data_IF_355543211030
#
_entry.id   IF_355543211030
#
_cell.length_a   1.000
_cell.length_b   1.000
_cell.length_c   1.000
_cell.angle_alpha   90.00
_cell.angle_beta   90.00
_cell.angle_gamma   90.00
#
_symmetry.space_group_name_H-M   'P 1'
#
loop_
_entity.id
_entity.type
_entity.pdbx_description
1 polymer ?
#
# COMPACT_ATOMS: atom_id res chain seq x y z
N UNK A 1 6.97 -30.31 14.78
CA UNK A 1 7.17 -28.91 14.05
C UNK A 1 6.65 -27.75 14.70
N UNK A 2 7.15 -26.93 15.12
CA UNK A 2 6.68 -25.07 15.55
C UNK A 2 6.07 -24.90 14.18
N UNK A 3 4.82 -24.42 13.56
CA UNK A 3 4.20 -24.06 12.78
C UNK A 3 5.40 -22.50 12.25
N UNK A 4 5.45 -22.49 10.72
CA UNK A 4 6.32 -21.58 10.54
C UNK A 4 5.40 -20.76 10.88
N UNK A 5 6.57 -19.44 11.00
CA UNK A 5 6.12 -17.92 11.99
C UNK A 5 6.33 -17.12 10.78
N UNK A 6 6.88 -17.07 9.58
CA UNK A 6 7.12 -16.57 8.35
C UNK A 6 6.70 -17.22 7.17
N UNK A 7 6.35 -16.80 6.13
CA UNK A 7 5.81 -16.77 4.94
C UNK A 7 6.14 -15.28 4.65
N UNK A 8 6.47 -15.73 2.78
CA UNK A 8 6.69 -15.44 1.62
C UNK A 8 5.69 -14.71 0.97
N UNK A 9 5.79 -13.25 0.35
CA UNK A 9 4.50 -12.62 -0.58
C UNK A 9 4.89 -13.10 -1.80
N UNK A 10 3.82 -13.94 -2.75
CA UNK A 10 3.55 -14.04 -3.80
C UNK A 10 3.79 -12.90 -4.93
N UNK A 11 4.62 -13.06 -6.07
CA UNK A 11 5.20 -11.60 -6.90
C UNK A 11 5.76 -10.65 -6.00
N UNK A 12 6.84 -10.75 -4.99
CA UNK A 12 7.69 -9.88 -4.67
C UNK A 12 7.73 -8.40 -5.21
N UNK A 13 8.28 -7.10 -4.69
CA UNK A 13 8.08 -5.92 -5.71
C UNK A 13 9.68 -6.38 -6.57
N UNK A 14 10.05 -5.64 -7.55
CA UNK A 14 10.79 -5.79 -8.50
C UNK A 14 12.45 -5.03 -7.69
N UNK A 15 12.23 -4.16 -7.26
CA UNK A 15 12.92 -3.29 -6.50
C UNK A 15 13.06 -2.88 -5.18
N UNK A 16 13.88 -2.22 -4.84
CA UNK A 16 13.69 -1.40 -3.07
C UNK A 16 12.43 -1.32 -2.59
N UNK A 17 11.80 -1.93 -1.53
CA UNK A 17 10.99 -1.74 -0.79
C UNK A 17 10.88 -0.15 0.09
N UNK A 18 10.27 0.39 0.07
CA UNK A 18 10.19 2.15 0.15
C UNK A 18 9.54 2.02 1.73
N UNK A 19 8.09 1.89 1.76
CA UNK A 19 7.48 1.50 2.87
C UNK A 19 6.32 0.03 2.82
N UNK A 20 6.06 -0.24 4.03
CA UNK A 20 5.17 -1.97 4.21
C UNK A 20 4.39 -0.97 5.01
N UNK A 21 2.56 -1.28 5.21
CA UNK A 21 1.49 -0.61 6.20
C UNK A 21 0.47 -2.18 5.80
N UNK A 22 0.18 -2.14 7.17
CA UNK A 22 -1.01 -3.03 6.94
C UNK A 22 -2.17 -2.02 7.48
N UNK A 23 -3.62 -2.89 6.47
CA UNK A 23 -4.62 -2.21 6.98
C UNK A 23 -5.24 -2.04 8.36
N UNK A 24 -6.14 -0.40 8.40
CA UNK A 24 -6.15 -0.55 9.92
C UNK A 24 -7.43 -1.53 10.25
N UNK A 25 -6.84 -2.00 11.79
CA UNK A 25 -8.12 -3.16 12.42
C UNK A 25 -9.00 -2.22 13.07
N UNK A 26 -9.65 -1.81 12.80
CA UNK A 26 -11.29 -1.37 13.38
C UNK A 26 -11.70 -2.46 13.52
N UNK A 27 -12.96 -2.27 14.48
CA UNK A 27 -13.66 -3.19 15.19
C UNK A 27 -14.45 -3.64 14.37
N UNK A 28 -14.60 -3.81 12.49
CA UNK A 28 -15.64 -4.39 11.80
C UNK A 28 -14.92 -4.64 11.12
N UNK A 29 -13.27 -4.71 10.71
CA UNK A 29 -12.18 -4.50 9.59
C UNK A 29 -11.35 -6.50 10.14
N UNK A 30 -11.59 -6.66 9.35
CA UNK A 30 -11.66 -8.45 9.06
C UNK A 30 -10.44 -8.81 8.52
N UNK A 31 -10.05 -7.45 7.70
CA UNK A 31 -9.31 -7.36 6.52
C UNK A 31 -7.62 -7.61 6.72
N UNK A 32 -7.01 -8.17 6.34
CA UNK A 32 -5.62 -8.40 6.51
C UNK A 32 -4.69 -8.28 5.35
N UNK A 33 -5.29 -6.43 4.95
CA UNK A 33 -4.74 -6.65 3.71
C UNK A 33 -3.28 -5.36 3.97
N UNK A 34 -2.21 -5.37 2.84
CA UNK A 34 -1.35 -5.25 3.21
C UNK A 34 -0.39 -4.52 1.60
N UNK A 35 -0.07 -3.05 2.34
CA UNK A 35 -0.13 -2.29 1.28
C UNK A 35 1.81 -2.62 1.00
N UNK A 36 2.19 -1.98 0.05
CA UNK A 36 3.67 -2.04 0.28
C UNK A 36 4.16 -1.29 -1.28
N UNK A 37 5.19 0.03 -0.79
CA UNK A 37 5.37 0.50 -2.28
C UNK A 37 7.12 0.20 -2.41
N UNK A 38 7.44 0.27 -3.77
CA UNK A 38 8.57 0.19 -4.41
C UNK A 38 9.05 1.61 -5.22
N UNK A 39 10.46 0.88 -5.60
CA UNK A 39 11.24 1.67 -6.26
C UNK A 39 11.09 1.79 -8.05
N UNK A 40 10.76 0.68 -8.10
CA UNK A 40 9.77 -0.26 -8.98
C UNK A 40 8.88 0.64 -9.97
N UNK A 41 8.56 1.92 -9.14
CA UNK A 41 6.83 2.83 -9.65
C UNK A 41 5.89 1.84 -9.38
N UNK A 42 5.67 1.36 -8.45
CA UNK A 42 4.67 0.29 -8.04
C UNK A 42 4.08 0.34 -6.54
N UNK A 43 2.56 0.48 -6.57
CA UNK A 43 2.59 0.07 -4.84
C UNK A 43 1.61 -1.45 -5.00
N UNK A 44 1.92 -2.62 -3.99
CA UNK A 44 1.28 -3.68 -4.49
C UNK A 44 0.40 -3.71 -3.52
N UNK A 45 -1.06 -4.10 -3.85
CA UNK A 45 -1.83 -4.76 -2.48
C UNK A 45 -2.10 -6.05 -2.32
N UNK A 46 -1.55 -6.47 -1.23
CA UNK A 46 -1.44 -8.01 -0.88
C UNK A 46 -2.77 -8.52 -0.06
N UNK A 47 -3.08 -9.35 0.19
CA UNK A 47 -4.25 -10.22 1.00
C UNK A 47 -3.92 -11.30 1.52
N UNK A 48 -3.97 -11.33 3.02
CA UNK A 48 -3.36 -12.45 3.89
C UNK A 48 -5.09 -13.45 4.21
N UNK A 49 -4.80 -14.44 3.72
CA UNK A 49 -5.96 -15.18 4.40
C UNK A 49 -5.87 -15.91 5.82
N UNK A 50 -6.99 -16.17 7.08
CA UNK A 50 -6.54 -16.51 8.31
C UNK A 50 -5.80 -17.88 8.03
N UNK A 51 -4.85 -18.05 8.55
CA UNK A 51 -4.23 -19.61 8.29
C UNK A 51 -3.07 -20.16 7.11
N UNK A 52 -3.64 -18.80 6.13
CA UNK A 52 -2.70 -18.69 5.14
C UNK A 52 -0.96 -18.79 5.18
N UNK A 53 -0.16 -19.43 4.32
CA UNK A 53 1.20 -20.04 4.48
C UNK A 53 1.69 -19.20 3.13
N UNK A 54 1.10 -17.79 2.85
CA UNK A 54 1.33 -17.12 1.78
C UNK A 54 0.64 -15.65 1.10
N UNK A 55 1.06 -14.65 1.18
CA UNK A 55 0.49 -13.19 1.18
C UNK A 55 0.00 -13.26 -0.61
N UNK A 56 -1.06 -13.08 -1.20
CA UNK A 56 -1.54 -13.18 -2.26
C UNK A 56 -1.40 -11.84 -2.48
N UNK A 57 -1.14 -11.52 -4.21
CA UNK A 57 -1.03 -9.93 -4.90
C UNK A 57 -2.40 -9.73 -5.46
N UNK A 58 -3.18 -9.03 -5.14
CA UNK A 58 -4.51 -8.64 -5.19
C UNK A 58 -4.98 -7.87 -6.49
N UNK A 59 -3.75 -7.10 -6.47
CA UNK A 59 -3.63 -5.31 -7.12
C UNK A 59 -2.51 -5.09 -6.97
N UNK A 60 -1.89 -4.41 -8.29
CA UNK A 60 -0.64 -3.64 -8.58
C UNK A 60 -1.09 -1.95 -9.13
N UNK A 61 -0.24 -1.20 -8.66
CA UNK A 61 -0.81 0.24 -8.61
C UNK A 61 0.62 1.05 -9.74
N UNK A 62 0.22 1.26 -10.47
CA UNK A 62 1.27 1.49 -11.22
C UNK A 62 1.67 3.43 -11.36
N UNK A 63 2.77 4.07 -10.44
CA UNK A 63 3.03 5.41 -10.77
C UNK A 63 3.89 5.51 -11.66
N UNK A 64 4.43 7.03 -11.98
CA UNK A 64 5.14 7.05 -13.18
C UNK A 64 6.31 8.01 -12.60
N UNK A 65 7.10 7.95 -11.01
CA UNK A 65 8.01 7.56 -10.52
C UNK A 65 8.00 6.73 -9.19
N UNK A 66 9.00 6.21 -8.90
CA UNK A 66 9.68 5.61 -7.47
C UNK A 66 8.77 6.46 -6.42
N UNK A 67 7.97 5.47 -6.01
CA UNK A 67 7.07 5.37 -4.87
C UNK A 67 7.42 5.64 -3.25
N UNK A 68 7.60 6.65 -2.79
CA UNK A 68 8.55 6.80 -1.60
C UNK A 68 8.07 6.63 -0.14
N UNK A 69 5.94 6.07 -0.03
CA UNK A 69 5.40 5.98 1.27
C UNK A 69 4.09 5.93 0.26
N UNK A 70 3.45 5.17 1.44
CA UNK A 70 2.36 4.57 1.54
C UNK A 70 1.07 4.55 2.60
N UNK A 71 0.21 4.97 2.77
CA UNK A 71 -0.87 5.02 4.30
C UNK A 71 -2.21 4.62 3.76
N UNK A 72 -2.97 3.89 4.17
CA UNK A 72 -4.31 3.52 4.71
C UNK A 72 -5.04 4.53 4.67
N UNK A 73 -6.07 5.10 4.50
CA UNK A 73 -6.80 6.08 4.74
C UNK A 73 -8.38 5.75 5.94
N UNK A 74 -9.42 5.96 6.35
CA UNK A 74 -10.56 6.11 7.00
C UNK A 74 -10.43 4.35 7.37
N UNK A 75 -10.62 3.76 5.90
CA UNK A 75 -11.20 2.64 5.60
C UNK A 75 -10.05 1.98 4.89
N UNK A 76 -10.07 0.15 4.94
CA UNK A 76 -9.32 -0.17 4.06
C UNK A 76 -9.42 -0.67 2.66
N UNK A 77 -10.47 0.53 2.05
CA UNK A 77 -10.82 0.34 0.88
C UNK A 77 -9.94 2.21 -0.03
N UNK A 78 -9.63 2.67 0.73
CA UNK A 78 -8.59 3.69 0.90
C UNK A 78 -7.14 3.58 1.35
N UNK A 79 -6.49 3.89 0.02
CA UNK A 79 -4.78 4.56 -0.03
C UNK A 79 -4.43 5.66 -0.14
N UNK A 80 -3.49 6.22 0.25
CA UNK A 80 -2.70 7.51 -0.14
C UNK A 80 -1.05 7.19 -0.33
N UNK A 81 -0.25 7.74 -1.07
CA UNK A 81 0.65 7.35 -1.73
C UNK A 81 1.32 9.14 -2.09
N UNK A 82 2.92 8.65 -1.68
CA UNK A 82 3.44 10.00 -1.89
C UNK A 82 4.98 9.24 -2.74
N UNK A 83 5.28 10.02 -3.73
CA UNK A 83 6.17 9.54 -4.76
C UNK A 83 7.25 11.37 -5.43
N UNK A 84 8.37 10.33 -6.06
CA UNK A 84 9.10 10.98 -6.78
C UNK A 84 8.56 11.99 -7.99
N UNK A 85 7.39 11.60 -8.28
CA UNK A 85 6.42 12.06 -9.54
C UNK A 85 5.97 13.50 -9.02
N UNK A 86 6.23 13.85 -7.58
CA UNK A 86 5.91 15.36 -7.13
C UNK A 86 4.35 15.43 -6.71
N UNK A 87 3.49 14.01 -6.78
CA UNK A 87 1.87 13.88 -6.42
C UNK A 87 2.15 13.19 -5.42
N UNK A 88 0.52 13.72 -4.62
CA UNK A 88 0.32 12.94 -3.70
C UNK A 88 -1.42 12.49 -4.43
N UNK A 89 -1.06 11.03 -4.71
CA UNK A 89 -2.56 10.20 -5.05
C UNK A 89 -3.37 9.68 -4.08
N UNK A 90 -4.46 9.87 -4.12
CA UNK A 90 -5.54 8.65 -3.19
C UNK A 90 -5.97 7.60 -4.04
N UNK A 91 -6.02 6.35 -3.59
CA UNK A 91 -5.90 4.94 -4.62
C UNK A 91 -7.62 4.78 -4.00
N UNK A 92 -8.34 4.14 -4.66
CA UNK A 92 -9.53 3.56 -4.63
C UNK A 92 -8.95 1.87 -4.63
N UNK A 93 -8.88 0.82 -3.69
CA UNK A 93 -8.45 0.17 -3.49
C UNK A 93 -9.08 -0.99 -4.32
N UNK A 94 -10.81 -0.55 -4.14
CA UNK A 94 -12.01 -1.42 -4.62
C UNK A 94 -12.39 -1.14 -6.03
N UNK A 95 -12.08 0.01 -6.69
CA UNK A 95 -12.05 -0.18 -7.85
C UNK A 95 -10.82 -0.42 -8.71
N UNK A 96 -9.58 0.31 -7.79
CA UNK A 96 -8.42 0.82 -8.99
C UNK A 96 -8.35 1.81 -9.39
N UNK A 97 -8.98 2.88 -8.68
CA UNK A 97 -8.88 4.12 -9.79
C UNK A 97 -7.81 5.10 -8.82
N UNK A 98 -6.95 5.73 -9.44
CA UNK A 98 -6.08 6.55 -9.05
C UNK A 98 -6.10 8.45 -8.90
N UNK A 99 -6.36 8.89 -8.05
CA UNK A 99 -7.14 10.26 -8.22
C UNK A 99 -6.01 11.41 -7.85
N UNK A 100 -5.37 12.09 -8.66
CA UNK A 100 -4.18 13.06 -8.10
C UNK A 100 -4.87 13.78 -7.28
N UNK A 101 -4.52 14.13 -5.78
CA UNK A 101 -5.00 15.13 -4.72
C UNK A 101 -3.74 16.45 -4.88
N UNK A 102 -2.93 16.31 -5.01
CA UNK A 102 -2.22 17.72 -4.66
C UNK A 102 -0.69 17.12 -5.35
N UNK A 103 -0.10 18.42 -6.18
CA UNK A 103 1.29 18.37 -6.37
C UNK A 103 2.36 19.24 -5.58
N UNK A 104 3.02 18.83 -5.29
CA UNK A 104 4.79 19.31 -4.81
C UNK A 104 5.37 19.94 -5.92
N UNK A 105 6.15 21.11 -5.19
CA UNK A 105 7.15 21.36 -5.97
C UNK A 105 8.30 20.40 -6.08
N UNK A 106 8.25 19.45 -5.62
CA UNK A 106 9.69 18.27 -4.98
C UNK A 106 9.14 17.10 -4.76
N UNK A 107 9.71 16.28 -4.82
CA UNK A 107 9.45 14.71 -4.24
C UNK A 107 8.61 15.05 -2.66
N UNK A 108 7.36 14.16 -3.05
CA UNK A 108 6.62 14.00 -1.45
C UNK A 108 7.67 12.76 -0.60
N UNK A 109 7.90 12.86 0.19
CA UNK A 109 8.62 12.06 1.05
C UNK A 109 7.79 10.95 1.85
N UNK A 110 6.77 11.56 2.84
CA UNK A 110 5.76 10.95 3.23
C UNK A 110 4.48 11.58 3.26
N UNK A 111 3.47 10.36 3.51
CA UNK A 111 2.30 10.65 3.46
C UNK A 111 1.54 9.84 4.67
N UNK A 112 0.75 10.41 5.49
CA UNK A 112 -0.21 10.39 6.75
C UNK A 112 -1.28 10.72 6.96
N UNK A 113 -2.49 9.32 7.24
CA UNK A 113 -3.50 9.79 7.07
C UNK A 113 -4.25 10.08 8.17
N UNK A 114 -4.84 11.21 8.65
CA UNK A 114 -5.42 11.35 10.17
C UNK A 114 -7.13 11.58 9.72
N UNK A 115 -7.46 10.77 11.20
CA UNK A 115 -9.06 10.65 11.19
C UNK A 115 -9.82 11.95 11.61
N UNK A 116 -8.69 12.84 12.47
CA UNK A 116 -9.61 13.99 13.59
C UNK A 116 -9.11 15.24 12.27
N UNK A 117 -8.91 15.05 11.01
CA UNK A 117 -9.28 16.21 10.20
C UNK A 117 -9.74 16.24 8.77
#
# INVERSE_FOLDING_TARGET
MAPATQFEVAQPPNDAISAVVFAPRGPSSTSNRLLVSSWDKNVYLYEIAEGAEEATLVRTYEHRAPVLDVCFGANEDEAYTAGLDWQVKRIDLSTGEQTVMTKHTKAARCVVYSAEH
#
